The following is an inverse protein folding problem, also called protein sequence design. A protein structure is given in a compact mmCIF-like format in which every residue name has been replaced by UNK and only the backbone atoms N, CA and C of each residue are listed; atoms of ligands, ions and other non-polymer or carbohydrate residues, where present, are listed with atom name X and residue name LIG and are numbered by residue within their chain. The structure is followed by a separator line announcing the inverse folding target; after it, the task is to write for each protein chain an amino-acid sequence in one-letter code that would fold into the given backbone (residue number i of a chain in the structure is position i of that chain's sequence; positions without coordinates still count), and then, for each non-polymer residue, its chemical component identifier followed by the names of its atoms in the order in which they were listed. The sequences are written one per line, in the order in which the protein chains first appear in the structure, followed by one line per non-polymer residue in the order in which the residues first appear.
data_IF_293000675388
#
_entry.id   IF_293000675388
#
_cell.length_a   1.000
_cell.length_b   1.000
_cell.length_c   1.000
_cell.angle_alpha   90.00
_cell.angle_beta   90.00
_cell.angle_gamma   90.00
#
_symmetry.space_group_name_H-M   'P 1'
#
loop_
_entity.id
_entity.type
_entity.pdbx_description
1 polymer ?
#
# COMPACT_ATOMS: atom_id res chain seq x y z
N UNK A 1 13.73 4.71 16.61
CA UNK A 1 12.70 4.73 15.52
C UNK A 1 11.89 3.72 15.14
N UNK A 2 10.62 3.73 14.47
CA UNK A 2 9.79 2.78 13.96
C UNK A 2 10.35 3.12 12.49
N UNK A 3 9.71 2.00 11.83
CA UNK A 3 9.58 1.67 10.50
C UNK A 3 8.28 1.68 10.52
N UNK A 4 7.43 2.06 9.38
CA UNK A 4 6.07 1.78 9.15
C UNK A 4 6.53 1.37 7.63
N UNK A 5 5.25 0.42 7.30
CA UNK A 5 5.40 -0.09 5.85
C UNK A 5 3.88 -0.09 5.74
N UNK A 6 3.40 0.78 4.89
CA UNK A 6 1.88 1.21 4.43
C UNK A 6 2.00 0.88 3.13
N UNK A 7 0.85 -0.78 3.15
CA UNK A 7 0.20 -0.87 1.49
C UNK A 7 -1.09 -0.32 0.98
N UNK A 8 -1.10 0.40 0.24
CA UNK A 8 -2.03 1.00 -0.58
C UNK A 8 -2.66 0.04 -1.35
N UNK A 9 -3.91 -0.17 -1.68
CA UNK A 9 -4.32 -1.00 -2.99
C UNK A 9 -5.81 -0.71 -3.43
N UNK A 10 -6.16 -0.21 -4.89
CA UNK A 10 -7.61 -0.11 -5.07
C UNK A 10 -8.52 -1.48 -4.59
N UNK A 11 -9.88 -0.65 -4.29
CA UNK A 11 -10.74 -1.56 -3.39
C UNK A 11 -11.67 -2.55 -4.44
N UNK A 12 -11.40 -3.84 -4.58
CA UNK A 12 -12.07 -4.41 -5.43
C UNK A 12 -13.16 -3.92 -6.30
N UNK A 13 -14.08 -4.09 -5.97
CA UNK A 13 -15.09 -3.23 -6.49
C UNK A 13 -14.15 -1.69 -7.71
N UNK A 14 -13.29 -1.06 -7.66
CA UNK A 14 -13.14 0.04 -8.63
C UNK A 14 -12.08 -0.44 -9.45
N UNK A 15 -12.42 -0.40 -11.10
CA UNK A 15 -11.46 -0.40 -11.97
C UNK A 15 -10.11 -0.61 -11.84
N UNK A 16 -9.33 -1.05 -11.98
CA UNK A 16 -7.55 -0.70 -12.02
C UNK A 16 -7.05 -0.69 -13.84
N UNK A 17 -7.17 0.05 -14.41
CA UNK A 17 -6.74 0.11 -16.16
C UNK A 17 -4.99 -0.29 -15.86
N UNK A 18 -4.18 0.45 -15.08
CA UNK A 18 -2.88 -0.40 -15.11
C UNK A 18 -2.84 -2.02 -14.65
N UNK A 19 -3.38 -2.24 -14.25
CA UNK A 19 -3.47 -4.20 -13.62
C UNK A 19 -4.06 -4.45 -15.14
N UNK A 20 -5.26 -3.73 -15.49
CA UNK A 20 -5.53 -4.63 -16.98
C UNK A 20 -4.34 -4.52 -17.87
N UNK A 21 -3.88 -3.33 -17.83
CA UNK A 21 -2.83 -3.78 -19.03
C UNK A 21 -1.69 -4.18 -18.68
N UNK A 22 -0.93 -4.31 -17.73
CA UNK A 22 0.05 -4.92 -17.22
C UNK A 22 -0.35 -6.41 -17.42
N UNK A 23 -1.67 -6.72 -17.14
CA UNK A 23 -2.52 -8.44 -17.50
C UNK A 23 -2.07 -8.76 -18.76
N UNK A 24 -2.80 -7.72 -19.21
CA UNK A 24 -3.01 -7.36 -21.19
C UNK A 24 -1.60 -8.27 -21.81
N UNK A 25 -0.13 -7.44 -20.79
CA UNK A 25 1.03 -7.33 -21.36
C UNK A 25 1.26 -8.73 -21.17
N UNK A 26 1.51 -9.28 -20.02
CA UNK A 26 1.85 -10.50 -19.61
C UNK A 26 0.84 -12.07 -20.49
N UNK A 27 -0.25 -11.52 -20.90
CA UNK A 27 -0.78 -12.26 -21.86
C UNK A 27 -0.06 -12.60 -22.85
N UNK A 28 -0.02 -11.30 -23.75
CA UNK A 28 1.16 -11.38 -24.81
C UNK A 28 2.38 -12.07 -24.74
N UNK A 29 2.95 -11.73 -23.82
CA UNK A 29 4.23 -12.80 -23.41
C UNK A 29 4.03 -14.42 -23.05
N UNK A 30 2.97 -14.69 -23.38
CA UNK A 30 2.45 -16.22 -23.20
C UNK A 30 2.35 -16.53 -21.44
N UNK A 31 2.55 -15.61 -20.82
CA UNK A 31 1.92 -15.84 -19.42
C UNK A 31 0.43 -16.02 -18.81
N UNK A 32 -0.58 -16.47 -19.76
CA UNK A 32 -1.73 -16.73 -19.93
C UNK A 32 -2.60 -17.34 -18.85
N UNK A 33 -2.06 -17.81 -17.54
CA UNK A 33 -2.32 -18.26 -16.30
C UNK A 33 -2.28 -17.32 -15.58
N UNK A 34 -2.10 -15.78 -15.74
CA UNK A 34 -2.31 -14.96 -14.86
C UNK A 34 -3.82 -14.38 -15.43
N UNK A 35 -4.43 -14.43 -14.16
CA UNK A 35 -5.81 -14.16 -14.04
C UNK A 35 -6.26 -12.95 -13.54
N UNK A 36 -5.66 -12.06 -12.84
CA UNK A 36 -5.99 -10.96 -11.86
C UNK A 36 -4.59 -10.14 -11.86
N UNK A 37 -4.58 -9.00 -11.80
CA UNK A 37 -3.66 -7.79 -11.40
C UNK A 37 -3.85 -6.94 -10.95
N UNK A 38 -3.63 -6.63 -9.62
CA UNK A 38 -3.92 -4.97 -8.86
C UNK A 38 -2.62 -4.25 -8.87
N UNK A 39 -2.74 -3.37 -9.10
CA UNK A 39 -1.56 -2.56 -8.52
C UNK A 39 -2.14 -1.19 -7.71
N UNK A 40 -0.84 -1.37 -6.48
CA UNK A 40 -0.82 -0.13 -5.30
C UNK A 40 0.14 0.25 -5.10
N UNK A 41 0.09 0.80 -3.87
CA UNK A 41 1.60 1.45 -3.93
C UNK A 41 1.87 1.02 -2.08
N UNK A 42 3.19 1.13 -2.44
CA UNK A 42 3.99 0.76 -0.81
C UNK A 42 4.70 2.06 -0.43
N UNK A 43 4.69 2.66 0.40
CA UNK A 43 5.51 3.23 1.36
C UNK A 43 6.39 2.78 2.61
N UNK A 44 7.34 3.57 2.65
CA UNK A 44 8.08 3.41 3.99
C UNK A 44 8.25 4.70 4.78
N UNK A 45 8.11 4.83 5.82
CA UNK A 45 7.82 5.76 6.61
C UNK A 45 9.07 5.35 7.71
N UNK A 46 9.57 6.37 8.30
CA UNK A 46 10.95 6.57 9.46
C UNK A 46 9.91 6.81 10.49
N UNK A 47 9.83 7.01 11.83
CA UNK A 47 9.21 7.99 12.52
C UNK A 47 10.02 7.72 13.78
N UNK A 48 10.52 9.24 14.56
CA UNK A 48 10.56 9.17 15.83
C UNK A 48 9.77 8.28 16.87
N UNK A 49 10.38 7.92 17.95
CA UNK A 49 10.15 7.20 19.00
C UNK A 49 9.58 7.96 20.01
N UNK A 50 9.45 9.56 19.96
CA UNK A 50 9.26 10.46 20.75
C UNK A 50 7.12 10.38 20.33
N UNK A 51 6.87 10.24 19.15
CA UNK A 51 6.00 9.79 18.70
C UNK A 51 4.39 9.66 19.92
N UNK A 52 3.76 9.54 20.50
CA UNK A 52 3.05 9.39 21.33
C UNK A 52 1.87 8.94 20.35
N UNK A 53 1.18 7.58 20.91
CA UNK A 53 0.09 6.91 20.23
C UNK A 53 -0.12 6.68 18.60
N UNK A 54 1.19 6.02 18.16
CA UNK A 54 2.15 6.10 16.95
C UNK A 54 0.85 4.99 16.10
N UNK A 55 -0.23 4.12 16.59
CA UNK A 55 -1.15 3.42 15.99
C UNK A 55 -2.12 4.62 15.20
N UNK A 56 -2.64 5.32 16.17
CA UNK A 56 -3.52 6.06 15.84
C UNK A 56 -3.00 7.25 14.85
N UNK A 57 -1.65 7.35 14.82
CA UNK A 57 -1.10 8.85 13.90
C UNK A 57 -0.56 7.89 12.73
N UNK A 58 -0.07 6.66 12.94
CA UNK A 58 -0.42 6.24 11.36
C UNK A 58 -1.23 6.13 10.52
N UNK A 59 -2.79 5.58 11.26
CA UNK A 59 -4.12 5.32 10.65
C UNK A 59 -4.11 6.68 10.04
N UNK A 60 -4.21 7.79 11.22
CA UNK A 60 -4.53 9.38 10.79
C UNK A 60 -4.03 9.37 9.25
N UNK A 61 -2.46 9.38 9.62
CA UNK A 61 -1.85 9.71 7.93
C UNK A 61 -2.06 8.92 6.79
N UNK A 62 -2.53 7.66 7.07
CA UNK A 62 -3.26 6.97 5.57
C UNK A 62 -4.57 7.58 5.49
N UNK A 63 -5.45 7.62 6.31
CA UNK A 63 -7.08 8.43 6.02
C UNK A 63 -6.87 9.58 5.20
N UNK A 64 -5.91 10.68 5.72
CA UNK A 64 -5.74 11.78 5.79
C UNK A 64 -5.17 12.65 4.29
N UNK A 65 -3.82 11.34 3.95
CA UNK A 65 -3.26 11.79 3.13
C UNK A 65 -2.75 10.58 1.96
N UNK A 66 -2.53 9.58 2.98
CA UNK A 66 -1.57 8.21 1.75
C UNK A 66 -2.12 7.53 0.86
N UNK A 67 -3.49 7.77 1.40
CA UNK A 67 -4.72 6.64 0.93
C UNK A 67 -6.03 7.31 0.54
N UNK A 68 -6.34 6.88 -0.83
CA UNK A 68 -7.72 7.50 -0.82
C UNK A 68 -9.08 6.56 -0.57
N UNK A 69 -9.51 7.13 0.88
CA UNK A 69 -10.25 6.19 1.56
C UNK A 69 -11.51 5.61 0.71
N UNK A 70 -11.75 6.74 -0.05
CA UNK A 70 -12.99 6.33 -0.92
C UNK A 70 -12.52 5.65 -2.32
N UNK A 71 -11.64 5.48 -2.90
CA UNK A 71 -11.21 4.24 -4.15
C UNK A 71 -10.21 3.15 -3.23
N UNK A 72 -9.46 3.30 -2.33
CA UNK A 72 -8.66 2.93 -1.82
C UNK A 72 -8.61 2.07 -0.54
N UNK A 73 -7.92 1.19 -0.35
CA UNK A 73 -7.74 0.19 1.01
C UNK A 73 -6.14 0.49 1.02
N UNK A 74 -6.23 0.10 2.54
CA UNK A 74 -4.99 0.96 3.47
C UNK A 74 -4.42 -0.80 4.23
N UNK A 75 -3.59 -1.00 4.53
CA UNK A 75 -2.87 -1.88 5.58
C UNK A 75 -1.42 -1.15 5.76
N UNK A 76 -1.22 -1.39 7.06
CA UNK A 76 0.54 -0.79 7.36
C UNK A 76 0.90 -2.09 8.33
N UNK A 77 2.18 -1.99 9.07
CA UNK A 77 3.33 -2.64 9.48
C UNK A 77 4.13 -2.28 10.39
N UNK A 78 4.25 -2.27 11.53
CA UNK A 78 5.13 -1.27 12.15
C UNK A 78 6.01 -1.98 12.93
N UNK A 79 7.95 -1.74 12.66
CA UNK A 79 8.70 -2.03 12.70
C UNK A 79 9.43 -1.51 13.92
N UNK A 80 9.94 -1.77 15.18
CA UNK A 80 10.74 -1.23 15.92
C UNK A 80 12.34 -1.05 15.55
N UNK A 81 12.70 -0.32 14.97
CA UNK A 81 14.47 -0.48 14.76
C UNK A 81 15.27 0.82 15.81
N UNK A 82 16.22 -0.07 16.04
CA UNK A 82 17.31 -0.10 17.35
C UNK A 82 18.60 0.58 16.08
N UNK A 83 18.83 1.50 16.45
CA UNK A 83 19.97 2.31 16.30
C UNK A 83 20.83 1.66 16.17
N UNK A 84 21.70 1.61 15.15
CA UNK A 84 23.30 0.54 15.76
C UNK A 84 24.64 1.89 15.26
#
# INVERSE_FOLDING_TARGET
MYKVKVYVTLRESVLDPQGTAVKGALHSLSFTEVQVVRIGKYMELTIDKSVSDLDSKVKEMCEKLLANVVMEDFRYEVEEVVPQ
#
